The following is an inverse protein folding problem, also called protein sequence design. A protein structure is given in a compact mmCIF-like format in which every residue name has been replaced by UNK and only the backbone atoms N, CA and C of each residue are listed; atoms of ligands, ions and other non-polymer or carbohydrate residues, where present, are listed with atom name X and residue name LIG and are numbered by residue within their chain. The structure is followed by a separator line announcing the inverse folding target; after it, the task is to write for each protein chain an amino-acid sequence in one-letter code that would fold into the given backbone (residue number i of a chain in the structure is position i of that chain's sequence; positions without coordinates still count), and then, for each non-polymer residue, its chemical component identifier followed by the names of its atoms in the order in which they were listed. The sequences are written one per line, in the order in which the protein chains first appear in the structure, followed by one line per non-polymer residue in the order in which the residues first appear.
data_IF_199832548540
#
_entry.id   IF_199832548540
#
_cell.length_a   1.000
_cell.length_b   1.000
_cell.length_c   1.000
_cell.angle_alpha   90.00
_cell.angle_beta   90.00
_cell.angle_gamma   90.00
#
_symmetry.space_group_name_H-M   'P 1'
#
loop_
_entity.id
_entity.type
_entity.pdbx_description
1 polymer ?
#
# COMPACT_ATOMS: atom_id res chain seq x y z
N UNK A 1 16.57 -19.38 -20.58
CA UNK A 1 15.20 -19.03 -20.50
C UNK A 1 14.94 -18.55 -18.86
N UNK A 2 14.08 -17.98 -18.86
CA UNK A 2 13.85 -17.92 -17.70
C UNK A 2 12.24 -18.50 -17.42
N UNK A 3 12.50 -19.24 -16.04
CA UNK A 3 11.32 -20.50 -15.61
C UNK A 3 10.56 -19.56 -14.26
N UNK A 4 9.31 -19.73 -13.88
CA UNK A 4 9.30 -19.72 -12.72
C UNK A 4 8.43 -20.88 -12.11
N UNK A 5 8.85 -21.58 -11.28
CA UNK A 5 8.27 -22.70 -11.11
C UNK A 5 7.59 -21.97 -8.93
N UNK A 6 5.99 -22.85 -9.94
CA UNK A 6 5.15 -22.06 -8.18
C UNK A 6 4.49 -23.45 -7.69
N UNK A 7 4.70 -23.71 -6.46
CA UNK A 7 4.43 -25.18 -5.67
C UNK A 7 3.39 -24.36 -4.76
N UNK A 8 2.15 -24.52 -4.93
CA UNK A 8 0.95 -23.89 -3.83
C UNK A 8 0.43 -25.45 -2.65
N UNK A 9 0.34 -25.42 -1.24
CA UNK A 9 -0.06 -26.39 -0.05
C UNK A 9 -0.73 -25.09 0.42
N UNK A 10 -1.67 -26.35 1.15
CA UNK A 10 -2.34 -25.29 2.27
C UNK A 10 -1.75 -24.55 2.99
N UNK A 11 -0.64 -25.32 3.23
CA UNK A 11 -0.11 -25.18 4.68
C UNK A 11 1.70 -24.02 4.02
N UNK A 12 1.77 -23.70 3.02
CA UNK A 12 2.89 -22.85 2.01
C UNK A 12 2.91 -22.68 0.85
N UNK A 13 3.17 -21.07 0.22
CA UNK A 13 3.37 -21.41 -1.09
C UNK A 13 5.19 -21.19 -1.43
N UNK A 14 5.57 -21.79 -2.39
CA UNK A 14 6.95 -21.41 -2.77
C UNK A 14 6.77 -20.81 -4.14
N UNK A 15 7.71 -20.04 -4.41
CA UNK A 15 8.01 -19.64 -5.33
C UNK A 15 9.00 -19.74 -6.24
N UNK A 16 10.16 -20.37 -7.32
CA UNK A 16 11.34 -20.06 -7.84
C UNK A 16 11.68 -19.79 -8.88
N UNK A 17 12.87 -18.76 -8.82
CA UNK A 17 12.59 -18.31 -9.86
C UNK A 17 14.07 -18.91 -10.63
N UNK A 18 13.82 -19.51 -11.97
CA UNK A 18 14.92 -20.53 -12.65
C UNK A 18 15.66 -19.43 -13.84
N UNK A 19 16.81 -18.74 -13.45
CA UNK A 19 17.43 -18.51 -14.84
C UNK A 19 18.50 -19.50 -15.15
N UNK A 20 18.52 -20.25 -16.54
CA UNK A 20 19.40 -21.11 -17.25
C UNK A 20 19.38 -22.01 -16.58
N UNK A 21 18.87 -22.46 -16.14
CA UNK A 21 18.79 -24.22 -14.97
C UNK A 21 19.36 -24.00 -13.86
N UNK A 22 19.52 -22.76 -12.92
CA UNK A 22 19.80 -22.83 -11.89
C UNK A 22 18.88 -21.42 -10.89
N UNK A 23 18.25 -22.11 -9.86
CA UNK A 23 17.89 -21.32 -8.73
C UNK A 23 18.28 -19.76 -8.36
N UNK A 24 17.91 -18.93 -8.66
CA UNK A 24 18.20 -17.65 -9.00
C UNK A 24 17.94 -17.09 -7.52
N UNK A 25 15.95 -17.18 -7.20
CA UNK A 25 15.15 -16.96 -6.29
C UNK A 25 14.57 -17.70 -5.81
N UNK A 26 14.36 -18.07 -4.38
CA UNK A 26 12.95 -18.67 -3.94
C UNK A 26 12.37 -17.97 -2.93
N UNK A 27 11.65 -17.56 -3.30
CA UNK A 27 10.64 -17.36 -2.30
C UNK A 27 9.36 -18.41 -1.32
N UNK A 28 9.10 -18.49 -0.04
CA UNK A 28 8.72 -19.67 1.01
C UNK A 28 7.57 -18.52 1.25
N UNK A 29 6.12 -18.40 1.78
CA UNK A 29 5.59 -17.85 2.84
C UNK A 29 4.53 -19.01 3.49
N UNK A 30 4.46 -19.12 4.66
CA UNK A 30 3.87 -20.18 5.23
C UNK A 30 2.70 -19.70 5.74
N UNK A 31 1.41 -20.21 5.55
CA UNK A 31 -0.06 -19.81 5.98
C UNK A 31 -0.20 -19.25 7.74
N UNK A 32 0.96 -20.24 8.52
CA UNK A 32 0.80 -19.45 9.86
C UNK A 32 1.52 -18.91 10.19
N UNK A 33 2.65 -18.15 8.96
CA UNK A 33 3.60 -16.51 9.58
C UNK A 33 2.79 -16.00 7.93
N UNK A 34 2.04 -16.10 7.45
CA UNK A 34 1.60 -14.66 6.81
C UNK A 34 1.27 -13.71 7.46
N UNK A 35 2.17 -12.69 7.20
CA UNK A 35 1.96 -11.17 7.18
C UNK A 35 0.68 -10.78 6.89
N UNK A 36 0.01 -9.57 7.40
CA UNK A 36 -0.81 -8.22 7.07
C UNK A 36 -0.54 -7.52 6.53
N UNK A 37 0.42 -7.17 6.69
CA UNK A 37 1.15 -5.63 6.32
C UNK A 37 0.69 -5.69 4.59
N UNK A 38 0.24 -4.23 4.48
CA UNK A 38 -0.37 -3.88 2.90
C UNK A 38 -1.95 -4.69 2.51
N UNK A 39 -2.56 -5.42 3.48
CA UNK A 39 -3.70 -5.71 2.88
C UNK A 39 -5.04 -5.03 3.65
N UNK A 40 -6.19 -4.91 2.43
CA UNK A 40 -6.83 -3.33 2.65
C UNK A 40 -8.36 -3.97 3.40
N UNK A 41 -8.74 -3.54 4.72
CA UNK A 41 -10.02 -3.92 5.25
C UNK A 41 -10.86 -3.21 5.06
N UNK A 42 -12.08 -3.30 5.48
CA UNK A 42 -13.87 -2.57 5.56
C UNK A 42 -13.50 -2.38 7.19
N UNK A 43 -13.32 -1.50 7.97
CA UNK A 43 -13.00 -1.83 8.84
C UNK A 43 -14.12 -0.98 9.82
N UNK A 44 -14.64 -1.02 10.88
CA UNK A 44 -15.42 -0.34 12.09
C UNK A 44 -14.97 0.10 13.14
N UNK A 45 -15.13 1.41 13.29
CA UNK A 45 -14.99 2.04 14.59
C UNK A 45 -15.48 1.17 15.98
N UNK A 46 -14.79 0.85 17.03
CA UNK A 46 -15.16 0.00 18.24
C UNK A 46 -15.50 1.25 19.06
N UNK A 47 -14.17 1.96 19.04
CA UNK A 47 -13.89 2.93 20.38
C UNK A 47 -12.62 3.64 20.35
N UNK A 48 -13.34 5.08 20.16
CA UNK A 48 -12.08 6.65 20.21
C UNK A 48 -11.77 6.38 21.51
N UNK A 49 -10.55 7.51 21.45
CA UNK A 49 -9.09 6.78 22.71
C UNK A 49 -8.90 8.78 22.28
N UNK A 50 -9.26 9.69 22.65
CA UNK A 50 -9.22 10.68 22.66
C UNK A 50 -8.20 11.37 23.25
N UNK A 51 -7.33 10.37 24.66
CA UNK A 51 -6.33 11.05 25.42
C UNK A 51 -4.76 10.08 24.41
N UNK A 52 -5.01 9.61 23.52
CA UNK A 52 -3.71 9.00 22.46
C UNK A 52 -4.51 9.48 21.48
N UNK A 53 -5.17 10.20 21.05
CA UNK A 53 -5.69 11.07 19.37
C UNK A 53 -5.62 9.50 18.35
N UNK A 54 -6.57 8.52 18.98
CA UNK A 54 -6.45 7.15 18.34
C UNK A 54 -8.01 6.67 18.62
N UNK A 55 -7.74 5.38 17.72
CA UNK A 55 -9.38 4.96 17.66
C UNK A 55 -9.08 3.19 17.52
N UNK A 56 -9.76 1.65 18.33
CA UNK A 56 -9.70 0.49 17.87
C UNK A 56 -10.55 0.38 16.86
N UNK A 57 -10.70 -0.47 15.57
CA UNK A 57 -11.00 -0.62 14.53
C UNK A 57 -11.47 -2.39 14.55
N UNK A 58 -11.94 -2.74 14.37
CA UNK A 58 -12.48 -3.80 14.09
C UNK A 58 -12.58 -4.16 12.45
N UNK A 59 -11.75 -5.51 12.48
CA UNK A 59 -11.13 -5.55 11.10
C UNK A 59 -11.70 -6.91 10.22
N UNK A 60 -12.32 -7.95 11.48
CA UNK A 60 -12.31 -9.45 11.47
C UNK A 60 -11.58 -10.20 11.84
N UNK A 61 -10.52 -9.86 12.51
CA UNK A 61 -9.76 -10.45 13.32
C UNK A 61 -9.25 -10.71 14.55
N UNK A 62 -8.93 -11.80 15.36
CA UNK A 62 -8.85 -11.75 17.02
C UNK A 62 -8.93 -10.76 17.75
N UNK A 63 -8.19 -9.81 16.88
CA UNK A 63 -7.83 -8.54 17.98
C UNK A 63 -8.43 -7.32 17.48
N UNK A 64 -8.96 -6.06 17.53
CA UNK A 64 -9.24 -4.92 17.51
C UNK A 64 -7.48 -4.20 16.83
N UNK A 65 -7.58 -3.76 15.89
CA UNK A 65 -6.49 -2.78 15.46
C UNK A 65 -6.06 -1.67 16.04
N UNK A 66 -5.50 -0.47 15.72
CA UNK A 66 -5.52 0.97 16.45
C UNK A 66 -4.72 1.52 15.03
N UNK A 67 -5.64 2.67 15.08
CA UNK A 67 -5.37 3.76 14.18
C UNK A 67 -5.38 4.93 14.56
N UNK A 68 -3.63 5.39 14.94
CA UNK A 68 -4.06 7.07 15.25
C UNK A 68 -3.92 7.53 14.27
N UNK A 69 -4.28 9.14 15.00
CA UNK A 69 -4.87 10.20 13.60
C UNK A 69 -3.59 10.88 12.84
N UNK A 70 -2.37 10.92 13.45
CA UNK A 70 -1.12 10.56 12.34
C UNK A 70 -1.78 9.73 11.23
N UNK A 71 -1.81 8.73 10.99
CA UNK A 71 -1.87 7.35 10.02
C UNK A 71 -3.18 7.90 9.45
N UNK A 72 -4.09 8.93 9.46
CA UNK A 72 -5.51 8.90 8.87
C UNK A 72 -4.88 10.48 7.65
N UNK A 73 -6.03 10.43 6.76
CA UNK A 73 -5.76 11.37 5.23
C UNK A 73 -6.94 12.55 6.39
N UNK A 74 -6.60 13.34 5.98
CA UNK A 74 -7.40 14.79 6.08
C UNK A 74 -6.42 16.49 5.40
N UNK A 75 -7.65 17.16 5.16
CA UNK A 75 -6.87 18.08 3.76
C UNK A 75 -5.17 18.34 4.85
N UNK A 76 -4.30 18.80 5.01
CA UNK A 76 -2.98 18.74 5.16
C UNK A 76 -2.94 20.84 5.34
N UNK A 77 -3.41 21.19 4.58
CA UNK A 77 -3.67 22.76 4.80
C UNK A 77 -4.91 23.74 6.26
N UNK A 78 -5.39 22.21 6.55
CA UNK A 78 -6.18 22.13 8.33
C UNK A 78 -5.24 21.91 9.33
N UNK A 79 -4.87 22.76 10.54
CA UNK A 79 -4.74 22.52 11.72
C UNK A 79 -5.56 20.95 11.96
N UNK A 80 -4.51 19.86 12.72
CA UNK A 80 -4.47 18.91 13.11
C UNK A 80 -5.82 18.64 13.94
N UNK A 81 -6.89 18.05 13.38
CA UNK A 81 -8.05 17.82 14.21
C UNK A 81 -8.23 17.06 15.22
N UNK A 82 -9.30 17.19 16.10
CA UNK A 82 -9.29 16.02 16.96
C UNK A 82 -9.77 14.56 16.20
N UNK A 83 -9.43 13.51 16.93
CA UNK A 83 -9.66 12.36 16.74
C UNK A 83 -11.20 12.16 16.53
N UNK A 84 -12.11 12.56 17.33
CA UNK A 84 -13.42 13.07 17.64
C UNK A 84 -14.22 13.70 16.63
N UNK A 85 -13.58 14.69 15.16
CA UNK A 85 -13.95 15.45 14.78
C UNK A 85 -14.06 14.22 13.33
N UNK A 86 -13.00 13.30 13.37
CA UNK A 86 -12.88 12.17 12.17
C UNK A 86 -13.86 11.07 12.15
N UNK A 87 -13.38 10.58 13.93
CA UNK A 87 -14.06 9.08 14.12
C UNK A 87 -15.24 8.92 14.87
N UNK A 88 -16.11 8.63 14.76
CA UNK A 88 -17.35 8.14 15.71
C UNK A 88 -16.81 6.75 16.05
N UNK A 89 -17.68 5.95 17.14
CA UNK A 89 -18.00 4.64 17.30
C UNK A 89 -19.19 4.18 15.91
N UNK A 90 -18.93 3.14 15.55
CA UNK A 90 -20.06 2.51 14.34
C UNK A 90 -19.54 2.69 13.26
N UNK A 91 -18.76 3.80 12.99
CA UNK A 91 -18.37 4.22 11.79
C UNK A 91 -17.35 3.49 10.65
N UNK A 92 -17.90 3.24 9.65
CA UNK A 92 -17.06 1.92 8.81
C UNK A 92 -16.13 3.01 7.66
N UNK A 93 -15.09 2.35 7.90
CA UNK A 93 -14.05 3.17 6.80
C UNK A 93 -12.92 2.22 5.94
N UNK A 94 -12.18 2.34 5.03
CA UNK A 94 -11.50 1.07 4.59
C UNK A 94 -10.12 2.01 4.62
N UNK A 95 -9.51 0.83 5.24
CA UNK A 95 -8.05 0.95 6.51
C UNK A 95 -6.99 0.07 5.70
N UNK A 96 -5.87 0.07 5.83
CA UNK A 96 -4.68 -0.37 5.39
C UNK A 96 -3.64 -0.97 6.45
N UNK A 97 -3.40 -2.24 6.84
CA UNK A 97 -2.43 -2.50 7.71
C UNK A 97 -1.35 -2.10 7.24
N UNK A 98 -0.79 -1.15 8.56
CA UNK A 98 0.98 -0.94 8.48
C UNK A 98 2.24 -1.99 8.77
N UNK A 99 1.18 -1.77 10.20
CA UNK A 99 2.23 -2.88 10.56
C UNK A 99 1.59 -4.35 11.57
N UNK A 100 2.05 -5.27 11.26
CA UNK A 100 1.69 -6.69 11.73
C UNK A 100 0.66 -6.78 13.72
N UNK A 101 0.32 -7.45 13.92
CA UNK A 101 0.33 -8.02 15.30
C UNK A 101 1.40 -7.87 16.00
N UNK A 102 1.95 -7.75 17.33
CA UNK A 102 2.52 -8.44 18.04
C UNK A 102 2.31 -8.15 19.46
N UNK A 103 2.56 -9.22 19.81
CA UNK A 103 2.53 -9.80 21.32
C UNK A 103 1.13 -9.46 21.59
N UNK A 104 0.36 -8.50 22.37
CA UNK A 104 -0.58 -7.95 22.68
C UNK A 104 -1.47 -7.41 22.00
N UNK A 105 -0.76 -6.29 21.29
CA UNK A 105 -0.97 -5.62 20.57
C UNK A 105 -1.56 -5.75 19.11
N UNK A 106 -3.05 -5.12 19.02
CA UNK A 106 -3.08 -5.26 17.56
C UNK A 106 -2.60 -4.59 16.25
N UNK A 107 -2.57 -4.65 15.21
CA UNK A 107 -2.09 -4.22 14.17
C UNK A 107 -2.61 -3.12 13.68
N UNK A 108 -1.53 -1.96 13.31
CA UNK A 108 -1.51 -0.71 13.08
C UNK A 108 -1.83 -0.35 11.68
N UNK A 109 -3.07 0.49 12.03
CA UNK A 109 -3.38 0.92 10.49
C UNK A 109 -3.38 1.95 9.97
N UNK A 110 -3.59 2.28 8.73
CA UNK A 110 -3.44 3.47 8.12
C UNK A 110 -4.81 3.90 7.02
N UNK A 111 -5.53 5.25 7.04
CA UNK A 111 -6.30 5.15 6.13
C UNK A 111 -5.21 6.08 4.66
N UNK A 112 -4.46 6.45 4.66
CA UNK A 112 -3.81 6.59 3.65
C UNK A 112 -3.06 5.50 2.88
N UNK A 113 -4.36 4.83 1.91
CA UNK A 113 -4.06 3.64 0.76
C UNK A 113 -2.70 4.00 0.06
N UNK A 114 -2.12 3.10 -0.03
CA UNK A 114 -1.12 2.74 -0.73
C UNK A 114 -1.11 1.37 -1.65
N UNK A 115 -1.04 1.34 -2.74
CA UNK A 115 -1.16 -0.09 -4.30
C UNK A 115 -0.46 -0.33 -4.63
N UNK A 116 0.50 -0.72 -3.71
CA UNK A 116 2.39 -0.75 -5.41
C UNK A 116 1.82 -1.63 -6.50
N UNK A 117 2.34 -1.75 -7.72
CA UNK A 117 2.43 -2.91 -8.55
C UNK A 117 3.86 -2.57 -9.29
N UNK A 118 3.97 -2.86 -9.91
CA UNK A 118 5.83 -3.64 -10.48
C UNK A 118 6.20 -2.32 -10.74
N UNK A 119 5.95 -1.35 -11.97
CA UNK A 119 6.52 -0.04 -12.06
C UNK A 119 5.69 0.94 -11.32
N UNK A 120 4.57 1.20 -10.75
CA UNK A 120 3.76 2.61 -9.77
C UNK A 120 3.49 2.13 -8.76
N UNK A 121 2.99 2.96 -7.83
CA UNK A 121 2.52 2.84 -6.42
C UNK A 121 0.94 3.92 -6.66
N UNK A 122 -0.06 3.54 -6.36
CA UNK A 122 -1.05 4.06 -6.71
C UNK A 122 -1.39 4.81 -5.13
N UNK A 123 -1.80 5.89 -5.15
CA UNK A 123 -1.83 6.34 -3.54
C UNK A 123 -3.73 7.60 -3.70
N UNK A 124 -4.28 6.52 -3.41
CA UNK A 124 -6.43 7.07 -4.03
C UNK A 124 -6.54 8.68 -3.45
N UNK A 125 -5.85 8.67 -2.30
CA UNK A 125 -6.06 10.26 -1.58
C UNK A 125 -5.14 11.44 -1.82
N UNK A 126 -3.93 11.16 -2.73
CA UNK A 126 -3.20 12.63 -2.93
C UNK A 126 -3.26 12.80 -4.23
N UNK A 127 -3.18 13.62 -4.82
CA UNK A 127 -2.88 14.85 -6.44
C UNK A 127 -1.84 15.32 -6.58
N UNK A 128 -0.58 14.55 -6.60
CA UNK A 128 0.79 14.88 -7.04
C UNK A 128 1.11 13.31 -7.84
N UNK A 129 2.23 13.49 -9.02
CA UNK A 129 2.80 12.56 -9.40
C UNK A 129 4.65 12.67 -8.82
N UNK A 130 4.91 11.65 -8.12
CA UNK A 130 6.20 11.20 -7.96
C UNK A 130 7.00 10.67 -8.74
N UNK A 131 8.31 10.45 -8.54
CA UNK A 131 9.17 9.77 -9.62
C UNK A 131 10.43 9.45 -8.68
N UNK A 132 10.84 8.29 -8.67
CA UNK A 132 11.65 7.55 -7.53
C UNK A 132 13.04 8.47 -7.96
N UNK A 133 13.75 9.04 -6.73
CA UNK A 133 15.21 10.10 -7.28
C UNK A 133 16.23 8.63 -7.06
N UNK A 134 16.03 7.76 -7.26
CA UNK A 134 17.14 6.66 -7.45
C UNK A 134 17.06 6.52 -9.18
N UNK A 135 16.64 6.62 -9.87
CA UNK A 135 16.37 7.31 -11.82
C UNK A 135 17.26 8.12 -11.69
N UNK A 136 18.56 8.44 -11.90
CA UNK A 136 19.47 9.77 -11.76
C UNK A 136 19.11 10.54 -12.79
N UNK A 137 19.24 10.11 -13.81
CA UNK A 137 18.40 10.62 -15.58
C UNK A 137 17.41 11.77 -14.91
N UNK A 138 17.32 13.49 -14.94
CA UNK A 138 16.81 13.79 -14.66
C UNK A 138 15.37 14.11 -16.06
N UNK A 139 15.93 13.86 -17.44
CA UNK A 139 15.00 13.49 -18.43
C UNK A 139 14.25 12.38 -18.87
N UNK A 140 15.00 11.25 -17.78
CA UNK A 140 13.68 10.42 -17.41
C UNK A 140 12.75 10.49 -16.73
N UNK A 141 13.35 11.03 -16.15
CA UNK A 141 12.31 11.69 -14.52
C UNK A 141 11.25 12.26 -15.08
N UNK A 142 11.36 13.32 -16.11
CA UNK A 142 10.17 14.49 -16.29
C UNK A 142 9.85 13.43 -17.73
N UNK A 143 10.04 12.67 -18.47
CA UNK A 143 9.70 11.63 -19.72
C UNK A 143 8.54 11.07 -18.59
N UNK A 144 9.05 10.17 -17.67
CA UNK A 144 8.15 9.32 -16.81
C UNK A 144 6.84 9.96 -15.95
N UNK A 145 6.96 11.17 -16.21
CA UNK A 145 6.28 11.80 -14.92
C UNK A 145 5.12 12.86 -16.29
N UNK A 146 5.53 13.45 -17.31
CA UNK A 146 4.42 13.69 -18.37
C UNK A 146 3.98 12.48 -19.07
N UNK A 147 4.59 11.18 -19.31
CA UNK A 147 3.55 10.06 -19.72
C UNK A 147 2.57 9.63 -18.60
N UNK A 148 2.86 10.02 -17.12
CA UNK A 148 1.67 9.39 -16.40
C UNK A 148 0.79 10.34 -16.32
N UNK A 149 1.33 11.68 -16.25
CA UNK A 149 0.01 13.00 -16.34
C UNK A 149 -1.00 12.44 -17.73
N UNK A 150 -0.33 12.18 -18.67
CA UNK A 150 -0.90 11.62 -19.46
C UNK A 150 -2.27 10.70 -19.70
N UNK A 151 -1.71 9.72 -18.70
CA UNK A 151 -2.44 8.64 -18.66
C UNK A 151 -3.33 8.66 -17.99
N UNK A 152 -3.36 9.50 -16.54
CA UNK A 152 -4.10 9.81 -15.64
C UNK A 152 -5.47 11.21 -15.99
N UNK A 153 -4.91 11.93 -17.04
CA UNK A 153 -5.76 12.59 -17.61
C UNK A 153 -6.81 12.32 -18.68
N UNK A 154 -6.01 11.15 -19.36
CA UNK A 154 -6.80 10.53 -20.70
C UNK A 154 -7.67 9.65 -19.95
N UNK A 155 -7.92 8.87 -18.71
CA UNK A 155 -8.76 8.11 -17.86
C UNK A 155 -9.07 8.56 -17.02
N UNK A 156 -9.45 9.75 -16.79
CA UNK A 156 -9.53 10.35 -15.45
C UNK A 156 -9.13 9.51 -14.35
N UNK A 157 -8.07 9.27 -13.75
CA UNK A 157 -8.00 8.28 -12.90
C UNK A 157 -7.20 9.43 -11.63
N UNK A 158 -8.44 9.50 -10.55
CA UNK A 158 -7.86 10.16 -9.28
C UNK A 158 -6.59 9.55 -8.76
N UNK A 159 -6.08 10.04 -7.55
CA UNK A 159 -4.82 10.19 -6.77
C UNK A 159 -3.80 10.74 -7.26
N UNK A 160 -2.77 10.18 -6.47
CA UNK A 160 -1.39 10.40 -6.49
C UNK A 160 -0.82 8.88 -7.02
N UNK A 161 -0.06 9.04 -7.76
CA UNK A 161 1.13 8.06 -8.09
C UNK A 161 2.56 8.54 -7.75
N UNK A 162 3.08 7.31 -7.55
CA UNK A 162 4.58 7.25 -7.43
C UNK A 162 4.98 6.35 -8.36
N UNK A 163 6.08 7.00 -9.51
CA UNK A 163 6.84 5.90 -9.89
C UNK A 163 8.03 5.10 -9.79
N UNK A 164 8.13 3.99 -10.04
CA UNK A 164 9.00 3.32 -9.04
C UNK A 164 10.34 3.57 -10.01
N UNK A 165 11.85 2.89 -9.25
CA UNK A 165 12.88 2.87 -10.34
C UNK A 165 12.31 1.47 -11.70
N UNK A 166 11.85 0.36 -11.08
CA UNK A 166 11.54 -0.37 -12.09
C UNK A 166 11.02 0.42 -13.83
N UNK A 167 10.38 1.28 -13.70
CA UNK A 167 9.69 1.44 -14.57
C UNK A 167 10.75 2.35 -15.57
N UNK A 168 12.11 2.78 -15.21
CA UNK A 168 13.07 3.44 -15.83
C UNK A 168 13.70 2.27 -17.35
N UNK A 169 13.28 3.48 -18.03
CA UNK A 169 13.42 2.46 -19.89
C UNK A 169 12.09 1.87 -20.37
N UNK A 170 11.10 1.86 -19.45
CA UNK A 170 10.05 1.46 -20.28
C UNK A 170 8.95 2.01 -20.91
N UNK A 171 8.74 1.55 -21.70
CA UNK A 171 7.42 2.42 -22.79
C UNK A 171 6.27 2.34 -22.49
N UNK A 172 5.70 3.07 -22.77
CA UNK A 172 4.31 3.77 -21.98
C UNK A 172 3.18 2.96 -22.33
N UNK A 173 3.43 1.96 -23.24
CA UNK A 173 2.31 0.75 -23.25
C UNK A 173 2.39 -0.31 -23.01
N UNK A 174 3.13 -0.21 -21.49
CA UNK A 174 3.72 -1.54 -20.52
C UNK A 174 3.23 -1.24 -19.54
N UNK A 175 3.55 0.14 -19.06
CA UNK A 175 3.24 0.79 -17.65
C UNK A 175 1.59 1.30 -17.73
N UNK A 176 0.87 1.43 -18.56
CA UNK A 176 -0.64 1.61 -18.75
C UNK A 176 -1.37 0.45 -18.85
N UNK A 177 -1.05 -0.96 -18.89
CA UNK A 177 -1.61 -2.16 -18.69
C UNK A 177 -1.89 -2.28 -17.20
#
# INVERSE_FOLDING_TARGET
SDELLINVTPMECRVALIQNGTVNELFVERTVKRGLVGNIYKGKVVRVLPGMQAAFVDIGLSRTAFLHINDMVWPRNQPTPNVFELLQPGQILTVQVMKDMLGTKGARLSTDLSIPSRYLVLMPYGHHIGVSQRIESEQERDRLRSMIEGIQTQHKLPGSVIVRTAAEGIPESEIAQ
#
